data_IF_234973698290
#
_entry.id   IF_234973698290
#
_cell.length_a   1.000
_cell.length_b   1.000
_cell.length_c   1.000
_cell.angle_alpha   90.00
_cell.angle_beta   90.00
_cell.angle_gamma   90.00
#
_symmetry.space_group_name_H-M   'P 1'
#
loop_
_entity.id
_entity.type
_entity.pdbx_description
1 polymer ?
#
# COMPACT_ATOMS: atom_id res chain seq x y z
N UNK A 1 -43.63 20.35 55.74
CA UNK A 1 -42.92 20.28 54.15
C UNK A 1 -41.73 19.10 54.14
N UNK A 2 -41.92 18.30 53.38
CA UNK A 2 -40.48 17.12 53.22
C UNK A 2 -39.81 18.13 52.20
N UNK A 3 -38.41 18.97 52.50
CA UNK A 3 -37.31 19.65 51.27
C UNK A 3 -37.43 18.31 49.97
N UNK A 4 -37.63 19.10 49.18
CA UNK A 4 -37.36 17.97 47.86
C UNK A 4 -36.10 18.19 47.65
N UNK A 5 -35.06 16.99 47.35
CA UNK A 5 -33.94 16.90 47.69
C UNK A 5 -33.79 17.26 45.54
N UNK A 6 -33.41 18.28 45.59
CA UNK A 6 -33.18 18.38 43.83
C UNK A 6 -31.22 17.89 44.36
N UNK A 7 -31.24 16.65 43.11
CA UNK A 7 -29.36 16.56 43.34
C UNK A 7 -28.96 17.86 42.17
N UNK A 8 -28.70 18.68 42.51
CA UNK A 8 -28.14 19.74 41.89
C UNK A 8 -26.66 19.54 41.08
N UNK A 9 -26.43 20.07 39.98
CA UNK A 9 -25.17 19.48 39.61
C UNK A 9 -24.03 20.85 39.61
N UNK A 10 -24.95 22.05 40.75
CA UNK A 10 -24.01 22.72 41.34
C UNK A 10 -24.63 23.00 42.51
N UNK A 11 -23.66 24.22 43.34
CA UNK A 11 -23.67 24.33 44.67
C UNK A 11 -23.93 25.96 44.41
N UNK A 12 -24.65 26.09 45.48
CA UNK A 12 -24.76 27.94 45.84
C UNK A 12 -24.88 28.30 47.40
N UNK A 13 -24.31 29.44 47.14
CA UNK A 13 -24.35 30.45 48.55
C UNK A 13 -24.61 32.08 48.18
N UNK A 14 -25.39 31.95 49.62
CA UNK A 14 -25.44 33.28 49.56
C UNK A 14 -24.77 34.11 50.43
N UNK A 15 -24.61 35.28 49.92
CA UNK A 15 -23.70 36.30 51.29
C UNK A 15 -23.49 37.32 51.19
N UNK A 16 -22.91 37.95 52.62
CA UNK A 16 -23.22 39.44 52.88
C UNK A 16 -22.21 39.68 52.69
N UNK A 17 -21.01 40.64 52.20
CA UNK A 17 -19.62 41.04 52.09
C UNK A 17 -18.65 39.91 53.18
N UNK A 18 -18.67 38.87 51.72
CA UNK A 18 -17.88 37.64 51.82
C UNK A 18 -18.44 36.73 53.26
N UNK A 19 -19.23 37.41 54.05
CA UNK A 19 -20.43 36.45 55.08
C UNK A 19 -21.38 35.26 54.82
N UNK A 20 -21.07 33.89 55.31
CA UNK A 20 -22.13 33.26 54.32
C UNK A 20 -23.54 33.71 55.29
N UNK A 21 -24.35 33.54 54.58
CA UNK A 21 -26.01 33.45 55.05
C UNK A 21 -26.65 32.26 54.42
N UNK A 22 -26.57 31.78 53.52
CA UNK A 22 -26.98 30.25 52.86
C UNK A 22 -26.15 29.55 52.06
N UNK A 23 -26.07 28.48 52.53
CA UNK A 23 -24.94 27.45 51.86
C UNK A 23 -25.90 25.97 51.60
N UNK A 24 -25.47 25.54 50.51
CA UNK A 24 -26.63 24.37 50.36
C UNK A 24 -25.67 23.18 50.41
N UNK A 25 -26.02 22.22 50.61
CA UNK A 25 -24.77 21.04 50.34
C UNK A 25 -23.72 20.46 49.35
N UNK A 26 -24.43 20.73 48.25
CA UNK A 26 -23.88 20.87 46.94
C UNK A 26 -22.36 21.51 47.10
N UNK A 27 -22.95 23.10 47.07
CA UNK A 27 -21.19 24.11 47.70
C UNK A 27 -20.74 23.54 48.69
N UNK A 28 -20.75 23.08 49.51
CA UNK A 28 -19.93 22.57 51.09
C UNK A 28 -19.24 21.20 50.20
N UNK A 29 -19.78 19.95 49.57
CA UNK A 29 -19.09 19.17 48.80
C UNK A 29 -18.04 19.48 47.76
N UNK A 30 -19.10 20.21 46.99
CA UNK A 30 -17.53 21.35 46.04
C UNK A 30 -16.80 21.51 46.57
N UNK A 31 -15.98 21.89 47.65
CA UNK A 31 -15.34 22.75 48.42
C UNK A 31 -14.59 21.36 49.58
N UNK A 32 -14.85 20.75 49.40
CA UNK A 32 -14.34 19.14 50.52
C UNK A 32 -14.66 19.48 51.78
N UNK A 33 -16.16 20.34 52.03
CA UNK A 33 -16.53 20.47 53.78
C UNK A 33 -17.68 18.84 53.65
N UNK A 34 -17.62 18.19 54.65
CA UNK A 34 -18.56 17.60 55.12
C UNK A 34 -20.11 17.73 55.10
N UNK A 35 -20.45 18.81 55.54
CA UNK A 35 -21.71 19.83 55.58
C UNK A 35 -21.87 21.58 55.11
N UNK A 36 -23.04 21.80 54.74
CA UNK A 36 -23.20 23.39 54.33
C UNK A 36 -23.32 23.86 55.70
N UNK A 37 -23.20 22.94 56.97
CA UNK A 37 -22.72 24.15 58.61
C UNK A 37 -21.85 24.58 58.59
N UNK A 38 -20.67 23.43 57.84
CA UNK A 38 -19.17 23.92 58.59
C UNK A 38 -18.80 24.99 57.46
N UNK A 39 -19.88 25.11 56.45
CA UNK A 39 -18.88 26.82 55.27
C UNK A 39 -19.76 27.78 55.75
N UNK A 40 -20.84 27.73 56.98
CA UNK A 40 -21.89 28.59 57.14
C UNK A 40 -21.11 28.80 58.26
N UNK A 41 -19.94 28.17 58.93
CA UNK A 41 -19.72 28.63 59.90
C UNK A 41 -18.14 29.32 59.68
N UNK A 42 -16.97 29.46 58.51
CA UNK A 42 -16.69 30.18 58.27
C UNK A 42 -16.69 31.62 58.60
N UNK A 43 -15.69 32.35 59.19
CA UNK A 43 -15.86 33.60 59.14
C UNK A 43 -15.90 34.51 57.64
N UNK A 44 -15.57 33.85 56.93
CA UNK A 44 -15.38 34.67 55.45
C UNK A 44 -15.27 33.84 54.62
N UNK A 45 -15.90 34.02 53.21
CA UNK A 45 -15.67 32.82 51.94
C UNK A 45 -14.33 32.93 51.87
N UNK A 46 -13.71 34.17 51.83
CA UNK A 46 -12.46 34.15 51.40
C UNK A 46 -11.29 32.88 52.17
N UNK A 47 -11.91 32.62 53.20
CA UNK A 47 -10.99 31.07 53.78
C UNK A 47 -11.10 30.01 52.61
N UNK A 48 -11.71 30.06 51.95
CA UNK A 48 -12.10 29.07 50.67
C UNK A 48 -11.45 29.34 49.12
N UNK A 49 -11.22 31.12 49.05
CA UNK A 49 -10.78 31.38 48.04
C UNK A 49 -8.81 31.37 47.82
N UNK A 50 -8.58 31.62 46.91
CA UNK A 50 -6.97 31.71 46.77
C UNK A 50 -6.91 33.29 46.44
N UNK A 51 -5.72 33.43 48.06
CA UNK A 51 -5.82 34.53 47.88
C UNK A 51 -4.95 35.54 47.07
N UNK A 52 -4.91 35.12 45.87
CA UNK A 52 -4.73 35.46 44.82
C UNK A 52 -5.60 36.49 44.13
N UNK A 53 -6.79 36.20 44.41
CA UNK A 53 -7.93 36.45 43.76
C UNK A 53 -8.80 37.32 45.08
N UNK A 54 -8.52 37.67 46.32
CA UNK A 54 -9.15 37.92 47.30
C UNK A 54 -9.47 39.56 46.48
N UNK A 55 -8.81 39.99 45.70
CA UNK A 55 -9.03 41.47 45.90
C UNK A 55 -9.50 41.50 44.55
N UNK A 56 -9.92 40.78 43.85
CA UNK A 56 -10.44 40.83 42.08
C UNK A 56 -12.15 40.08 42.44
N UNK A 57 -12.33 39.56 43.83
CA UNK A 57 -13.14 39.13 44.47
C UNK A 57 -14.29 40.48 45.06
N UNK A 58 -13.11 41.21 45.78
CA UNK A 58 -13.92 41.85 46.13
C UNK A 58 -14.25 43.36 45.63
N UNK A 59 -13.38 43.39 44.80
CA UNK A 59 -14.01 44.30 43.77
C UNK A 59 -15.46 43.88 43.08
N UNK A 60 -14.90 42.76 42.33
CA UNK A 60 -16.35 42.28 41.40
C UNK A 60 -17.65 42.16 42.34
N UNK A 61 -17.76 41.91 43.52
CA UNK A 61 -18.67 41.96 44.68
C UNK A 61 -19.12 43.69 44.70
N UNK A 62 -18.26 44.62 45.05
CA UNK A 62 -18.85 45.50 45.39
C UNK A 62 -19.26 46.85 44.05
N UNK A 63 -18.82 45.94 42.79
CA UNK A 63 -18.87 46.61 41.43
C UNK A 63 -20.72 46.43 40.73
N UNK A 64 -20.99 44.62 41.43
CA UNK A 64 -21.96 44.37 41.24
C UNK A 64 -23.26 44.83 42.28
N UNK A 65 -23.02 45.34 43.69
CA UNK A 65 -23.42 45.30 45.19
C UNK A 65 -24.17 47.21 44.49
N UNK A 66 -23.04 47.39 44.19
CA UNK A 66 -23.30 49.42 43.92
C UNK A 66 -23.99 49.08 42.22
N UNK A 67 -24.43 48.58 41.76
CA UNK A 67 -25.31 48.37 40.18
C UNK A 67 -23.81 48.70 39.30
N UNK A 68 -22.64 49.00 39.27
CA UNK A 68 -21.59 49.43 38.02
C UNK A 68 -21.61 48.26 37.79
N UNK A 69 -21.96 47.20 37.79
CA UNK A 69 -21.51 45.72 36.60
C UNK A 69 -22.91 44.97 36.81
N UNK A 70 -23.27 44.31 36.07
CA UNK A 70 -24.60 43.57 35.72
C UNK A 70 -23.47 42.02 36.10
N UNK A 71 -24.34 41.40 36.97
CA UNK A 71 -24.02 40.07 37.16
C UNK A 71 -23.16 39.16 35.72
N UNK A 72 -22.43 38.33 36.42
CA UNK A 72 -21.21 37.63 34.79
C UNK A 72 -21.43 36.39 35.52
N UNK A 73 -20.72 35.28 34.54
CA UNK A 73 -20.09 34.66 34.60
C UNK A 73 -18.86 34.20 34.24
N UNK A 74 -18.20 34.00 35.50
CA UNK A 74 -16.36 33.89 35.49
C UNK A 74 -15.95 32.73 36.07
N UNK A 75 -14.67 32.30 35.12
CA UNK A 75 -14.29 31.30 35.58
C UNK A 75 -13.14 31.67 37.03
N UNK A 76 -12.83 30.41 37.91
CA UNK A 76 -11.42 30.55 38.89
C UNK A 76 -11.25 29.61 38.88
N UNK A 77 -9.85 29.22 39.25
CA UNK A 77 -9.25 28.26 40.17
C UNK A 77 -9.42 27.98 41.46
N UNK A 78 -9.89 27.17 42.15
CA UNK A 78 -9.99 27.03 43.57
C UNK A 78 -9.60 25.65 44.04
N UNK A 79 -8.78 26.01 45.18
CA UNK A 79 -9.09 24.42 46.27
C UNK A 79 -9.76 23.98 46.68
N UNK A 80 -9.22 22.99 47.40
CA UNK A 80 -10.55 22.42 48.22
C UNK A 80 -10.24 22.51 49.54
N UNK A 81 -10.78 21.85 50.47
CA UNK A 81 -10.48 21.61 51.85
C UNK A 81 -8.89 20.03 52.07
N UNK A 82 -8.97 19.63 51.35
CA UNK A 82 -8.02 18.61 50.84
C UNK A 82 -6.73 18.60 50.13
N UNK A 83 -6.83 19.86 49.31
CA UNK A 83 -5.80 20.61 48.75
C UNK A 83 -5.78 20.61 46.73
N UNK A 84 -7.20 19.57 46.47
CA UNK A 84 -7.37 19.64 45.24
C UNK A 84 -7.21 20.96 44.64
N UNK A 85 -7.02 21.20 43.82
CA UNK A 85 -6.91 22.50 42.68
C UNK A 85 -7.97 22.22 41.74
N UNK A 86 -8.82 23.21 41.81
CA UNK A 86 -10.14 22.57 40.50
C UNK A 86 -10.62 23.84 39.94
N UNK A 87 -11.08 24.06 38.62
CA UNK A 87 -11.72 25.34 37.55
C UNK A 87 -13.13 25.30 38.15
N UNK A 88 -13.48 26.22 38.31
CA UNK A 88 -14.90 26.41 38.67
C UNK A 88 -15.64 27.76 37.95
N UNK A 89 -16.73 27.62 37.41
CA UNK A 89 -17.74 28.58 36.75
C UNK A 89 -18.68 29.10 37.70
N UNK A 90 -18.62 30.34 37.94
CA UNK A 90 -19.41 30.58 38.89
C UNK A 90 -20.52 32.22 37.96
N UNK A 91 -21.71 31.86 38.67
CA UNK A 91 -22.73 33.12 38.12
C UNK A 91 -23.22 33.72 39.16
N UNK A 92 -23.28 34.98 39.23
CA UNK A 92 -23.69 35.93 40.42
C UNK A 92 -24.79 36.49 39.95
N UNK A 93 -25.51 36.33 40.86
CA UNK A 93 -27.03 37.26 41.16
C UNK A 93 -26.72 38.16 42.31
N UNK A 94 -27.81 39.01 42.32
CA UNK A 94 -28.21 39.94 43.35
C UNK A 94 -29.67 39.38 44.03
N UNK A 95 -29.57 38.97 44.89
CA UNK A 95 -31.28 38.44 45.84
C UNK A 95 -31.45 39.67 46.71
N UNK A 96 -32.71 39.46 47.05
CA UNK A 96 -32.94 40.21 48.48
C UNK A 96 -33.32 39.46 49.67
N UNK A 97 -32.15 39.18 50.33
CA UNK A 97 -32.29 38.17 51.66
C UNK A 97 -32.63 38.86 52.61
N UNK A 98 -33.49 38.23 53.47
CA UNK A 98 -33.86 38.73 55.05
C UNK A 98 -34.05 40.21 55.16
N UNK A 99 -34.98 40.93 53.70
CA UNK A 99 -35.22 42.27 53.54
C UNK A 99 -33.95 42.97 53.05
N UNK A 100 -32.64 42.58 52.75
CA UNK A 100 -31.77 43.38 52.45
C UNK A 100 -30.47 42.57 51.41
N UNK A 101 -30.11 43.64 50.37
CA UNK A 101 -29.36 43.30 49.25
C UNK A 101 -28.58 41.95 49.74
N UNK A 102 -28.40 40.97 49.30
CA UNK A 102 -27.09 39.98 49.42
C UNK A 102 -26.52 39.44 47.86
N UNK A 103 -25.50 38.97 47.75
CA UNK A 103 -25.06 38.09 46.66
C UNK A 103 -24.91 36.80 46.18
N UNK A 104 -26.11 36.39 46.00
CA UNK A 104 -25.77 34.57 45.24
C UNK A 104 -25.15 34.08 44.34
N UNK A 105 -24.21 33.37 44.67
CA UNK A 105 -23.15 32.75 43.51
C UNK A 105 -23.34 31.45 43.16
N UNK A 106 -23.70 30.64 41.80
CA UNK A 106 -24.08 29.40 41.60
C UNK A 106 -22.46 29.16 41.08
N UNK A 107 -21.85 27.84 41.64
CA UNK A 107 -20.69 27.19 41.37
C UNK A 107 -20.73 26.21 40.87
N UNK A 108 -20.35 26.09 39.45
CA UNK A 108 -20.08 24.79 38.92
C UNK A 108 -18.54 23.65 38.57
N UNK A 109 -18.54 22.81 39.26
CA UNK A 109 -17.37 22.16 39.22
C UNK A 109 -16.95 21.79 37.39
N UNK A 110 -15.85 22.90 36.92
CA UNK A 110 -15.54 22.75 35.31
C UNK A 110 -14.48 21.28 35.10
N UNK A 111 -14.00 20.11 36.09
CA UNK A 111 -13.06 19.36 36.39
C UNK A 111 -13.15 18.17 35.66
N UNK A 112 -14.51 18.34 35.44
CA UNK A 112 -15.04 16.77 34.16
C UNK A 112 -15.11 17.09 32.87
N UNK A 113 -15.06 18.86 32.58
CA UNK A 113 -15.41 19.18 31.42
C UNK A 113 -13.52 19.63 31.01
N UNK A 114 -13.03 19.85 31.66
CA UNK A 114 -11.36 19.75 31.60
C UNK A 114 -10.88 18.75 31.39
N UNK A 115 -10.97 18.13 32.38
CA UNK A 115 -10.43 16.04 31.68
C UNK A 115 -10.95 15.74 31.01
N UNK A 116 -12.43 15.53 30.11
CA UNK A 116 -12.58 15.38 28.69
C UNK A 116 -11.69 16.41 27.96
N UNK A 117 -11.98 17.47 27.82
CA UNK A 117 -10.94 18.16 26.82
C UNK A 117 -9.72 17.82 26.69
N UNK A 118 -9.20 17.62 28.03
CA UNK A 118 -7.38 17.36 27.91
C UNK A 118 -7.42 15.73 27.27
N UNK A 119 -8.27 15.04 27.50
CA UNK A 119 -8.44 13.64 27.19
C UNK A 119 -8.58 13.84 25.13
N UNK A 120 -9.58 14.18 24.79
CA UNK A 120 -9.35 14.72 23.19
C UNK A 120 -8.43 15.09 22.50
N UNK A 121 -7.77 16.10 23.27
CA UNK A 121 -6.56 16.85 22.99
C UNK A 121 -4.98 16.05 22.90
N UNK A 122 -5.20 15.26 24.39
CA UNK A 122 -4.17 14.12 24.03
C UNK A 122 -3.92 12.81 23.33
N UNK A 123 -5.62 12.58 22.66
CA UNK A 123 -5.86 11.12 21.64
C UNK A 123 -5.73 12.14 20.58
N UNK A 124 -6.40 13.27 20.07
CA UNK A 124 -5.71 13.95 18.89
C UNK A 124 -4.21 13.99 18.48
N UNK A 125 -3.59 14.41 19.37
CA UNK A 125 -1.70 14.53 19.29
C UNK A 125 -1.00 12.80 19.14
N UNK A 126 -1.72 11.78 19.93
CA UNK A 126 -1.26 10.80 19.52
C UNK A 126 -1.75 10.06 18.40
N UNK A 127 -2.88 10.50 17.44
CA UNK A 127 -3.49 10.41 16.05
C UNK A 127 -2.34 10.82 15.13
N UNK A 128 -1.75 11.95 15.52
CA UNK A 128 -0.93 12.94 14.68
C UNK A 128 0.19 12.06 14.82
N UNK A 129 0.61 11.93 15.97
CA UNK A 129 2.06 11.55 15.96
C UNK A 129 1.98 9.62 15.11
N UNK A 130 1.21 9.19 15.50
CA UNK A 130 0.67 7.20 14.54
C UNK A 130 1.19 7.48 12.92
N UNK A 131 0.32 9.09 12.60
CA UNK A 131 0.67 8.82 11.10
C UNK A 131 1.60 9.66 10.72
N UNK A 132 2.55 10.42 11.58
CA UNK A 132 3.75 11.26 11.11
C UNK A 132 4.58 10.18 11.54
N UNK A 133 4.54 9.78 11.83
CA UNK A 133 6.01 8.41 12.63
C UNK A 133 5.56 6.99 11.55
N UNK A 134 4.72 7.54 10.89
CA UNK A 134 4.32 5.76 10.00
C UNK A 134 5.56 5.58 9.13
N UNK A 135 5.79 4.21 9.36
CA UNK A 135 6.99 3.84 7.77
C UNK A 135 5.94 3.81 6.35
N UNK A 136 4.83 3.69 6.85
CA UNK A 136 3.74 3.78 5.22
C UNK A 136 3.54 5.24 4.98
N UNK A 137 3.83 5.73 3.40
CA UNK A 137 3.57 6.96 2.68
C UNK A 137 2.15 6.88 3.20
N UNK A 138 1.59 7.99 3.75
CA UNK A 138 0.25 8.28 3.24
C UNK A 138 -0.45 9.25 2.76
N UNK A 139 -1.24 9.62 2.04
CA UNK A 139 -1.83 10.26 1.27
C UNK A 139 -3.02 10.68 1.32
N UNK A 140 -3.96 11.97 2.02
CA UNK A 140 -4.89 12.24 1.53
C UNK A 140 -5.69 12.93 0.24
N UNK A 141 -6.02 12.74 -0.20
CA UNK A 141 -6.54 13.63 -1.37
C UNK A 141 -8.07 13.48 -1.86
N UNK A 142 -8.53 14.41 -2.68
CA UNK A 142 -9.88 14.63 -3.43
C UNK A 142 -9.64 15.08 -4.84
N UNK A 143 -10.10 14.12 -5.84
CA UNK A 143 -9.69 14.04 -6.91
C UNK A 143 -8.49 14.57 -7.26
N UNK A 144 -7.44 13.90 -7.13
CA UNK A 144 -5.97 13.98 -7.09
C UNK A 144 -5.52 15.37 -6.51
N UNK A 145 -5.84 16.22 -5.69
CA UNK A 145 -5.65 17.41 -5.11
C UNK A 145 -5.13 16.52 -4.12
N UNK A 146 -3.68 16.98 -3.26
CA UNK A 146 -3.23 16.33 -1.79
C UNK A 146 -4.09 17.45 -1.01
N UNK A 147 -4.53 17.13 -0.22
CA UNK A 147 -5.13 17.80 1.30
C UNK A 147 -4.27 17.06 2.14
N UNK A 148 -3.18 16.04 2.13
CA UNK A 148 -2.59 15.79 3.46
C UNK A 148 -1.76 15.23 3.54
N UNK A 149 -0.14 14.93 3.31
CA UNK A 149 0.87 13.95 3.18
C UNK A 149 1.55 13.72 4.74
N UNK A 150 1.96 12.73 5.07
CA UNK A 150 2.71 12.46 6.29
C UNK A 150 4.37 12.55 5.58
N UNK A 151 5.46 12.68 6.63
CA UNK A 151 6.56 12.75 5.92
C UNK A 151 7.07 11.33 5.34
N UNK A 152 7.08 10.09 5.78
CA UNK A 152 7.17 8.96 5.16
C UNK A 152 6.70 8.83 3.49
N UNK A 153 5.74 9.19 3.03
CA UNK A 153 5.27 9.47 1.62
C UNK A 153 6.46 10.46 0.80
N UNK A 154 6.50 12.04 1.21
CA UNK A 154 7.25 12.61 0.92
C UNK A 154 8.54 11.52 0.59
N UNK A 155 9.03 10.94 1.99
CA UNK A 155 10.57 10.48 1.19
C UNK A 155 10.41 9.28 0.49
N UNK A 156 9.20 8.65 0.58
CA UNK A 156 8.73 7.15 -0.39
C UNK A 156 8.77 8.01 -1.77
N UNK A 157 8.30 8.53 -2.42
CA UNK A 157 8.33 9.28 -3.66
C UNK A 157 9.45 10.57 -4.30
N UNK A 158 10.61 10.79 -3.36
CA UNK A 158 11.75 11.29 -3.46
C UNK A 158 11.60 12.69 -3.36
N UNK A 159 10.00 13.40 -3.09
CA UNK A 159 10.35 14.78 -2.99
C UNK A 159 10.71 15.80 -2.17
N UNK A 160 11.08 16.85 -2.05
CA UNK A 160 12.10 17.66 -0.77
C UNK A 160 11.40 17.85 0.42
N UNK A 161 10.04 18.15 0.23
CA UNK A 161 9.23 18.86 1.15
C UNK A 161 7.57 17.94 0.99
N UNK A 162 6.96 17.83 2.34
CA UNK A 162 5.65 18.03 2.78
C UNK A 162 5.06 18.81 1.81
N UNK A 163 5.32 20.42 2.02
CA UNK A 163 5.19 21.68 0.93
C UNK A 163 5.03 21.59 -0.40
N UNK A 164 6.08 20.86 -1.14
CA UNK A 164 6.53 20.22 -2.53
C UNK A 164 5.06 19.54 -2.48
N UNK A 165 4.89 18.46 -2.34
CA UNK A 165 3.58 17.81 -2.51
C UNK A 165 2.21 18.23 -2.64
N UNK A 166 2.33 19.36 -1.17
CA UNK A 166 0.77 19.86 -1.02
C UNK A 166 0.84 21.36 -2.00
N UNK A 167 2.19 21.45 -3.00
CA UNK A 167 1.62 22.50 -3.88
C UNK A 167 1.00 21.66 -4.94
N UNK A 168 1.08 20.67 -5.16
CA UNK A 168 1.07 20.06 -6.72
C UNK A 168 -0.68 19.90 -6.63
N UNK A 169 -1.00 20.79 -8.18
CA UNK A 169 -2.53 20.83 -8.50
C UNK A 169 -3.33 19.52 -8.65
N UNK A 170 -2.41 18.33 -9.02
CA UNK A 170 -2.70 16.62 -9.20
C UNK A 170 -1.75 16.47 -9.02
N UNK A 171 -1.53 15.01 -7.69
CA UNK A 171 -0.40 13.96 -8.36
C UNK A 171 -0.23 13.11 -9.55
N UNK A 172 -1.34 13.55 -10.30
CA UNK A 172 -1.32 12.59 -11.55
C UNK A 172 -0.05 12.80 -12.84
N UNK A 173 0.70 13.81 -12.11
CA UNK A 173 2.24 13.73 -12.99
C UNK A 173 3.03 12.65 -12.45
N UNK A 174 2.80 11.98 -10.97
CA UNK A 174 3.30 10.86 -10.66
C UNK A 174 2.86 9.71 -11.29
N UNK A 175 2.13 9.07 -12.04
CA UNK A 175 1.37 8.56 -12.28
C UNK A 175 1.60 7.95 -14.29
N UNK A 176 2.21 7.26 -14.57
CA UNK A 176 2.76 6.98 -15.89
C UNK A 176 1.10 7.02 -16.99
N UNK A 177 1.59 7.56 -17.68
CA UNK A 177 0.59 8.47 -18.36
C UNK A 177 -0.32 7.38 -19.07
N UNK A 178 -0.06 5.96 -19.72
CA UNK A 178 -0.75 5.06 -19.77
C UNK A 178 -1.39 4.35 -18.76
N UNK A 179 -1.08 4.86 -17.00
CA UNK A 179 -1.77 4.08 -16.19
C UNK A 179 -2.89 5.19 -15.77
N UNK A 180 -3.04 6.38 -16.26
CA UNK A 180 -3.91 7.98 -15.50
C UNK A 180 -5.68 7.80 -15.61
N UNK A 181 -5.95 6.47 -16.96
CA UNK A 181 -7.12 6.05 -17.07
C UNK A 181 -7.73 5.35 -16.55
N UNK A 182 -6.92 3.95 -15.33
CA UNK A 182 -7.22 3.36 -15.23
C UNK A 182 -7.48 3.82 -13.27
N UNK A 183 -6.46 4.81 -13.10
CA UNK A 183 -6.31 5.42 -11.82
C UNK A 183 -7.51 6.41 -11.92
N UNK A 184 -7.76 7.10 -13.13
CA UNK A 184 -9.28 8.04 -12.92
C UNK A 184 -10.68 7.14 -12.34
N UNK A 185 -10.55 5.67 -13.11
CA UNK A 185 -11.48 4.87 -12.98
C UNK A 185 -11.87 3.77 -11.38
N UNK A 186 -10.39 4.08 -11.05
CA UNK A 186 -10.82 3.26 -9.71
C UNK A 186 -11.19 4.33 -8.69
N UNK A 187 -10.61 5.77 -9.07
CA UNK A 187 -11.32 6.34 -8.11
C UNK A 187 -12.68 7.00 -7.96
N UNK A 188 -12.94 7.29 -9.32
CA UNK A 188 -14.83 7.13 -9.35
C UNK A 188 -15.77 6.11 -8.56
N UNK A 189 -14.86 4.74 -9.11
CA UNK A 189 -15.70 3.08 -8.33
C UNK A 189 -15.44 3.83 -6.64
N UNK A 190 -14.56 4.38 -6.25
CA UNK A 190 -14.37 4.21 -4.61
C UNK A 190 -15.36 5.21 -4.67
N UNK A 191 -15.05 6.46 -4.83
CA UNK A 191 -16.32 7.30 -4.37
C UNK A 191 -17.29 7.54 -4.80
N UNK A 192 -17.86 6.46 -5.89
CA UNK A 192 -19.05 5.98 -5.58
C UNK A 192 -19.44 4.42 -4.68
N UNK A 193 -18.96 3.70 -4.08
CA UNK A 193 -19.45 3.04 -3.15
C UNK A 193 -19.30 2.20 -3.96
N UNK A 194 -18.88 1.55 -5.41
CA UNK A 194 -18.68 0.66 -6.17
C UNK A 194 -17.48 -0.60 -5.42
N UNK A 195 -16.64 -0.09 -5.14
CA UNK A 195 -15.81 -0.68 -4.52
C UNK A 195 -15.17 0.11 -2.90
N UNK A 196 -15.20 -0.62 -1.87
CA UNK A 196 -14.99 -0.13 -0.63
C UNK A 196 -12.99 0.02 -0.44
N UNK A 197 -12.56 -0.18 -1.29
CA UNK A 197 -10.82 -0.43 -1.09
C UNK A 197 -9.89 -1.25 -2.09
N UNK A 198 -8.85 -0.83 -2.42
CA UNK A 198 -8.47 -1.38 -3.31
C UNK A 198 -6.75 -1.87 -3.02
N UNK A 199 -6.27 -2.65 -3.28
CA UNK A 199 -4.70 -3.45 -2.83
C UNK A 199 -4.42 -3.78 -4.10
N UNK A 200 -3.31 -2.29 -4.47
CA UNK A 200 -2.65 -3.11 -6.32
C UNK A 200 -1.27 -3.02 -5.87
N UNK A 201 -0.20 -3.53 -6.67
CA UNK A 201 0.86 -2.55 -7.22
C UNK A 201 0.71 -2.14 -8.18
N UNK A 202 1.29 -0.92 -7.69
CA UNK A 202 1.53 0.53 -9.51
C UNK A 202 2.27 0.65 -9.46
N UNK A 203 3.01 0.88 -10.53
CA UNK A 203 4.30 1.50 -11.45
C UNK A 203 4.09 3.39 -11.02
N UNK A 204 5.05 3.89 -10.40
CA UNK A 204 4.69 5.65 -10.53
C UNK A 204 6.61 6.44 -10.55
N UNK A 205 5.79 7.48 -10.95
CA UNK A 205 7.09 8.16 -11.30
C UNK A 205 7.56 8.82 -9.92
N UNK A 206 9.32 9.20 -9.46
CA UNK A 206 8.61 10.01 -8.56
C UNK A 206 9.74 11.46 -9.18
N UNK A 207 9.98 11.98 -7.98
CA UNK A 207 10.11 13.45 -7.90
C UNK A 207 11.81 13.42 -8.71
N UNK A 208 12.92 12.26 -8.02
CA UNK A 208 14.24 11.83 -8.83
C UNK A 208 13.91 11.34 -10.20
N UNK A 209 13.02 11.25 -10.66
CA UNK A 209 12.78 10.66 -11.93
C UNK A 209 12.59 9.37 -12.51
N UNK A 210 12.93 8.75 -11.21
CA UNK A 210 13.23 7.22 -11.28
C UNK A 210 11.67 6.32 -11.25
N UNK A 211 11.50 5.52 -11.96
CA UNK A 211 10.31 4.58 -11.43
C UNK A 211 10.34 3.67 -10.35
N UNK A 212 9.07 3.98 -9.86
CA UNK A 212 9.12 3.03 -8.30
C UNK A 212 7.91 2.28 -8.32
N UNK A 213 7.94 0.91 -8.05
CA UNK A 213 6.80 0.18 -7.60
C UNK A 213 6.19 0.18 -6.24
N UNK A 214 4.75 0.89 -5.87
CA UNK A 214 4.55 0.97 -4.68
C UNK A 214 3.39 -0.11 -4.36
N UNK A 215 2.90 -0.74 -3.26
CA UNK A 215 1.87 -1.72 -2.53
C UNK A 215 0.94 -0.42 -2.78
N UNK A 216 -0.57 -0.12 -2.92
CA UNK A 216 -1.29 0.97 -2.62
C UNK A 216 -2.35 0.43 -1.55
N UNK A 217 -2.99 0.91 -1.31
CA UNK A 217 -4.30 0.75 -0.29
C UNK A 217 -4.74 1.88 -0.17
N UNK A 218 -6.01 1.99 -1.16
CA UNK A 218 -6.76 2.98 -1.04
C UNK A 218 -8.19 2.73 -0.36
N UNK A 219 -8.98 3.83 0.17
CA UNK A 219 -10.22 4.19 0.99
C UNK A 219 -10.91 4.85 0.83
N UNK A 220 -11.85 5.14 0.77
CA UNK A 220 -12.68 6.72 0.99
C UNK A 220 -12.54 6.85 2.68
N UNK A 221 -12.67 8.04 3.07
CA UNK A 221 -12.77 8.89 4.38
C UNK A 221 -13.65 9.82 4.07
N UNK A 222 -14.27 10.07 5.42
CA UNK A 222 -14.84 11.07 5.49
C UNK A 222 -13.63 12.34 5.77
N UNK A 223 -13.62 13.91 5.09
CA UNK A 223 -12.56 14.64 4.99
C UNK A 223 -13.13 16.28 5.32
N UNK A 224 -13.83 16.42 6.38
CA UNK A 224 -14.29 17.83 6.94
C UNK A 224 -15.38 17.97 6.47
N UNK A 225 -16.40 16.86 6.34
CA UNK A 225 -17.45 17.10 6.26
C UNK A 225 -17.86 16.10 4.42
N UNK A 226 -16.59 16.05 3.73
CA UNK A 226 -16.83 15.52 2.04
C UNK A 226 -16.19 13.86 2.25
N UNK A 227 -16.27 13.44 0.87
CA UNK A 227 -15.65 12.13 1.01
C UNK A 227 -14.08 12.51 0.04
N UNK A 228 -13.28 11.56 0.54
CA UNK A 228 -11.62 12.07 0.47
C UNK A 228 -11.04 10.66 0.00
N UNK A 229 -10.19 10.22 -0.63
CA UNK A 229 -9.30 8.70 -0.57
C UNK A 229 -8.49 9.41 0.33
N UNK A 230 -8.22 8.35 1.21
CA UNK A 230 -7.37 8.41 1.80
C UNK A 230 -5.74 6.67 0.91
N UNK A 231 -4.75 7.22 0.46
CA UNK A 231 -4.17 6.00 0.31
C UNK A 231 -3.02 6.08 0.65
N UNK A 232 -2.53 4.60 1.53
CA UNK A 232 -1.31 4.48 1.94
C UNK A 232 -0.42 3.79 1.06
N UNK A 233 0.82 4.19 0.71
CA UNK A 233 2.62 3.55 0.25
C UNK A 233 3.10 2.82 0.99
N UNK A 234 3.58 1.86 0.41
CA UNK A 234 4.61 1.14 0.46
C UNK A 234 5.58 0.65 -0.82
N UNK A 235 6.77 0.89 -0.45
CA UNK A 235 8.04 0.79 -1.51
C UNK A 235 8.24 -0.61 -1.46
N UNK A 236 7.92 -1.65 -2.77
CA UNK A 236 8.12 -2.92 -3.07
C UNK A 236 8.50 -2.84 -4.35
N UNK A 237 9.95 -1.71 -4.66
CA UNK A 237 10.29 -2.21 -6.00
C UNK A 237 11.57 -2.80 -5.99
N UNK A 238 12.42 -3.23 -4.85
CA UNK A 238 13.19 -4.19 -4.58
C UNK A 238 12.59 -5.66 -4.94
N UNK A 239 11.25 -5.62 -3.89
CA UNK A 239 10.45 -7.20 -3.89
C UNK A 239 9.83 -7.26 -5.61
N UNK A 240 9.36 -6.41 -6.07
CA UNK A 240 8.91 -6.69 -7.04
C UNK A 240 9.69 -7.09 -8.26
N UNK A 241 11.01 -6.60 -8.30
CA UNK A 241 12.53 -6.97 -9.15
C UNK A 241 12.70 -8.29 -8.96
N UNK A 242 12.86 -8.51 -7.74
CA UNK A 242 13.33 -9.92 -7.18
C UNK A 242 12.24 -10.95 -8.04
N UNK A 243 10.84 -10.72 -7.73
CA UNK A 243 9.99 -11.77 -7.66
C UNK A 243 9.67 -11.64 -9.22
N UNK A 244 10.18 -11.00 -10.25
CA UNK A 244 9.95 -10.82 -11.44
C UNK A 244 11.40 -11.82 -11.82
N UNK A 245 12.27 -11.58 -11.31
CA UNK A 245 13.62 -12.36 -11.83
C UNK A 245 13.67 -13.95 -11.15
N UNK A 246 13.10 -14.28 -9.95
CA UNK A 246 12.54 -15.24 -9.91
C UNK A 246 11.78 -15.84 -10.77
N UNK A 247 10.73 -15.47 -11.12
CA UNK A 247 10.03 -15.96 -12.38
C UNK A 247 10.84 -16.29 -13.48
N UNK A 248 11.54 -15.58 -13.93
CA UNK A 248 12.27 -15.38 -14.88
C UNK A 248 13.64 -16.25 -14.90
N UNK A 249 13.81 -16.88 -13.89
CA UNK A 249 15.21 -17.61 -13.86
C UNK A 249 14.08 -18.93 -13.65
N UNK A 250 12.90 -19.45 -12.97
CA UNK A 250 11.97 -20.52 -13.30
C UNK A 250 11.50 -21.00 -13.93
N UNK A 251 11.24 -19.78 -15.32
CA UNK A 251 11.05 -20.07 -16.84
C UNK A 251 11.69 -19.92 -17.99
N UNK A 252 13.31 -19.63 -17.66
CA UNK A 252 14.18 -19.55 -18.48
C UNK A 252 15.11 -20.34 -18.33
N UNK A 253 16.15 -21.12 -19.68
CA UNK A 253 17.28 -21.41 -19.29
C UNK A 253 18.36 -20.27 -19.58
N UNK A 254 19.09 -20.51 -18.26
CA UNK A 254 20.38 -19.11 -17.76
C UNK A 254 21.10 -18.84 -18.63
N UNK A 255 21.81 -19.93 -19.57
CA UNK A 255 22.72 -19.63 -20.84
C UNK A 255 22.33 -19.63 -21.84
N UNK A 256 21.05 -19.78 -22.41
CA UNK A 256 20.18 -19.34 -23.53
C UNK A 256 19.32 -18.00 -23.40
N UNK A 257 19.06 -18.23 -22.72
CA UNK A 257 17.53 -17.40 -22.44
C UNK A 257 16.39 -17.54 -23.17
N UNK A 258 16.40 -19.07 -23.63
CA UNK A 258 15.10 -19.37 -23.84
C UNK A 258 13.99 -20.46 -23.30
N UNK A 259 13.16 -20.76 -23.06
CA UNK A 259 12.21 -21.24 -22.25
C UNK A 259 12.96 -22.76 -21.97
N UNK A 260 13.06 -22.60 -20.10
CA UNK A 260 13.47 -24.33 -20.32
C UNK A 260 12.47 -25.06 -19.98
N UNK A 261 13.11 -26.32 -20.50
CA UNK A 261 12.06 -27.59 -20.42
C UNK A 261 10.68 -27.52 -19.41
N UNK A 262 10.68 -26.82 -18.32
CA UNK A 262 9.38 -26.81 -17.12
C UNK A 262 8.60 -25.95 -17.94
N UNK A 263 8.82 -24.56 -18.33
CA UNK A 263 7.81 -23.93 -18.77
C UNK A 263 7.78 -24.10 -20.07
N UNK A 264 8.19 -24.27 -20.82
CA UNK A 264 8.04 -24.73 -22.87
C UNK A 264 6.63 -25.71 -22.25
N UNK A 265 7.04 -27.00 -21.42
CA UNK A 265 5.77 -27.96 -21.53
C UNK A 265 4.68 -27.57 -20.31
N UNK A 266 4.89 -26.49 -19.46
CA UNK A 266 3.44 -25.66 -18.78
C UNK A 266 2.25 -25.36 -19.67
N UNK A 267 3.27 -23.88 -20.98
CA UNK A 267 2.63 -22.97 -21.74
C UNK A 267 1.80 -23.74 -22.68
N UNK A 268 2.39 -25.25 -23.37
CA UNK A 268 1.84 -26.11 -24.19
C UNK A 268 0.77 -26.41 -23.39
N UNK A 269 0.80 -27.22 -22.60
CA UNK A 269 -0.33 -27.75 -21.78
C UNK A 269 -1.91 -26.91 -21.75
N UNK A 270 -1.56 -25.80 -21.23
CA UNK A 270 -1.80 -24.46 -21.47
C UNK A 270 -2.78 -24.04 -22.42
N UNK A 271 -1.92 -24.20 -23.67
CA UNK A 271 -2.42 -23.95 -25.22
C UNK A 271 -3.14 -24.85 -25.37
N UNK A 272 -3.43 -26.20 -25.17
CA UNK A 272 -3.98 -27.16 -25.78
C UNK A 272 -5.34 -27.59 -25.07
N UNK A 273 -5.51 -26.91 -23.62
CA UNK A 273 -6.59 -27.29 -23.09
C UNK A 273 -7.27 -25.76 -23.46
N UNK A 274 -6.57 -24.66 -23.99
CA UNK A 274 -7.73 -23.37 -24.19
C UNK A 274 -8.41 -23.93 -26.03
N UNK A 275 -7.68 -24.51 -26.43
CA UNK A 275 -7.77 -24.46 -28.04
C UNK A 275 -8.78 -25.51 -28.32
N UNK A 276 -9.79 -25.36 -29.14
CA UNK A 276 -11.19 -26.36 -29.99
C UNK A 276 -10.29 -26.90 -31.22
N UNK A 277 -9.17 -26.40 -31.45
CA UNK A 277 -8.55 -27.37 -33.14
C UNK A 277 -7.23 -27.76 -32.18
N UNK A 278 -6.46 -28.88 -32.20
CA UNK A 278 -5.19 -29.34 -31.94
C UNK A 278 -4.57 -29.41 -33.27
N UNK A 279 -3.94 -28.51 -33.87
CA UNK A 279 -3.06 -28.77 -34.90
C UNK A 279 -1.39 -28.01 -34.08
N UNK A 280 -0.99 -28.87 -33.30
CA UNK A 280 0.46 -28.49 -32.74
C UNK A 280 1.16 -29.14 -33.36
N UNK A 281 2.38 -28.84 -34.38
CA UNK A 281 3.45 -29.36 -34.52
C UNK A 281 4.82 -29.30 -33.37
N UNK A 282 5.20 -29.90 -33.37
CA UNK A 282 6.80 -30.00 -32.55
C UNK A 282 7.77 -30.73 -33.26
N UNK A 283 8.86 -29.40 -33.06
CA UNK A 283 10.40 -30.08 -33.72
C UNK A 283 11.36 -30.40 -32.53
N UNK A 284 11.88 -31.78 -32.21
CA UNK A 284 12.54 -31.97 -31.35
C UNK A 284 14.28 -31.90 -31.93
N UNK A 285 15.71 -30.64 -32.09
CA UNK A 285 16.52 -30.93 -32.18
C UNK A 285 17.55 -30.91 -31.49
N UNK A 286 18.65 -31.50 -31.66
CA UNK A 286 19.73 -31.78 -31.12
C UNK A 286 20.95 -31.59 -31.91
N UNK A 287 21.75 -30.88 -31.18
CA UNK A 287 23.22 -30.23 -32.16
C UNK A 287 24.42 -31.61 -32.43
N UNK A 288 24.43 -32.13 -33.21
CA UNK A 288 25.43 -33.04 -33.81
C UNK A 288 26.61 -32.99 -33.39
N UNK A 289 27.22 -33.97 -32.82
CA UNK A 289 28.83 -34.18 -32.68
C UNK A 289 29.22 -33.34 -31.25
N UNK A 290 28.15 -32.83 -30.36
CA UNK A 290 28.09 -31.53 -29.19
C UNK A 290 29.13 -32.22 -28.31
N UNK A 291 29.45 -33.17 -28.16
CA UNK A 291 30.34 -33.80 -27.22
C UNK A 291 31.85 -33.73 -27.80
N UNK A 292 31.86 -34.13 -28.86
CA UNK A 292 33.25 -33.87 -29.61
C UNK A 292 33.31 -32.32 -29.68
N UNK A 293 32.71 -31.14 -29.37
CA UNK A 293 33.61 -29.90 -29.52
C UNK A 293 33.44 -29.64 -27.99
N UNK A 294 32.68 -29.98 -27.05
CA UNK A 294 33.53 -30.04 -26.04
C UNK A 294 34.47 -30.51 -25.70
N UNK A 295 34.86 -31.63 -25.79
CA UNK A 295 35.70 -32.46 -25.76
C UNK A 295 37.28 -31.79 -26.11
N UNK A 296 36.83 -31.16 -27.13
CA UNK A 296 38.49 -31.18 -28.20
C UNK A 296 38.57 -29.58 -27.97
N UNK A 297 37.54 -28.71 -27.50
CA UNK A 297 37.56 -27.18 -27.47
C UNK A 297 37.30 -26.92 -26.19
N UNK A 298 36.59 -27.63 -25.23
CA UNK A 298 36.65 -27.13 -23.69
C UNK A 298 35.04 -26.60 -23.82
N UNK A 299 34.58 -26.64 -22.51
CA UNK A 299 33.04 -26.21 -22.22
C UNK A 299 32.78 -24.99 -22.95
N UNK A 300 33.43 -23.82 -22.40
CA UNK A 300 33.18 -22.79 -23.06
C UNK A 300 32.94 -22.64 -24.51
N UNK A 301 33.57 -23.17 -25.22
CA UNK A 301 33.28 -23.27 -26.81
C UNK A 301 31.80 -24.02 -26.92
N UNK A 302 31.40 -24.93 -26.21
CA UNK A 302 30.52 -25.51 -26.19
C UNK A 302 29.11 -24.77 -25.84
N UNK A 303 29.37 -24.10 -24.81
CA UNK A 303 28.29 -22.93 -24.60
C UNK A 303 28.41 -21.96 -25.51
N UNK A 304 29.33 -20.97 -25.91
CA UNK A 304 29.44 -20.46 -27.32
C UNK A 304 28.63 -20.83 -28.15
N UNK A 305 28.42 -22.36 -28.46
CA UNK A 305 27.30 -22.91 -29.59
C UNK A 305 26.08 -23.08 -29.17
N UNK A 306 26.04 -23.19 -27.78
CA UNK A 306 24.24 -23.40 -27.42
C UNK A 306 24.11 -22.34 -27.40
N UNK A 307 24.77 -21.16 -27.31
CA UNK A 307 24.46 -19.56 -27.03
C UNK A 307 23.85 -19.20 -28.52
N UNK A 308 24.37 -19.35 -29.35
CA UNK A 308 24.71 -19.15 -30.87
C UNK A 308 23.85 -20.05 -31.37
N UNK A 309 23.36 -20.95 -31.29
CA UNK A 309 22.51 -21.95 -32.21
C UNK A 309 20.72 -21.16 -31.50
N UNK A 310 20.63 -21.33 -30.26
CA UNK A 310 19.43 -20.74 -29.78
C UNK A 310 18.87 -19.61 -29.89
N UNK A 311 20.12 -18.65 -30.45
CA UNK A 311 19.91 -17.24 -31.22
C UNK A 311 19.45 -17.57 -32.49
N UNK A 312 19.74 -18.60 -33.46
CA UNK A 312 19.61 -19.07 -34.56
C UNK A 312 17.98 -19.55 -34.48
N UNK A 313 17.63 -20.68 -33.39
CA UNK A 313 16.37 -21.27 -33.62
C UNK A 313 15.22 -19.89 -33.45
N UNK A 314 15.72 -19.09 -32.56
CA UNK A 314 15.42 -17.75 -31.98
C UNK A 314 14.28 -17.22 -33.28
N UNK A 315 15.54 -16.38 -34.02
CA UNK A 315 15.34 -15.60 -34.95
C UNK A 315 14.86 -16.58 -36.90
N UNK A 316 14.81 -18.08 -36.45
CA UNK A 316 13.97 -18.80 -37.81
C UNK A 316 12.78 -18.65 -36.98
N UNK A 317 12.46 -18.93 -35.96
CA UNK A 317 10.74 -19.03 -35.74
C UNK A 317 10.28 -18.08 -35.56
N UNK A 318 10.76 -16.92 -34.72
CA UNK A 318 9.97 -15.07 -34.82
C UNK A 318 9.04 -15.60 -34.10
N UNK A 319 7.82 -15.12 -34.60
CA UNK A 319 6.27 -15.13 -34.37
C UNK A 319 5.70 -16.08 -34.32
N UNK A 320 6.00 -17.15 -35.02
CA UNK A 320 5.26 -18.04 -35.48
C UNK A 320 5.64 -19.20 -34.21
N UNK A 321 5.54 -19.26 -33.63
CA UNK A 321 6.35 -20.49 -32.01
C UNK A 321 6.89 -20.39 -31.32
N UNK A 322 7.05 -20.98 -30.28
CA UNK A 322 7.97 -20.96 -29.48
C UNK A 322 8.91 -21.72 -29.42
N UNK A 323 10.35 -21.25 -28.86
CA UNK A 323 11.70 -22.03 -28.55
C UNK A 323 12.25 -21.95 -27.19
N UNK A 324 12.20 -23.40 -26.77
CA UNK A 324 13.31 -23.30 -25.45
C UNK A 324 13.93 -24.62 -25.76
N UNK A 325 14.75 -24.43 -24.46
CA UNK A 325 15.94 -25.88 -24.46
C UNK A 325 15.70 -26.55 -23.65
N UNK A 326 15.88 -27.80 -24.18
CA UNK A 326 15.19 -29.22 -23.40
C UNK A 326 16.06 -29.71 -22.69
N UNK A 327 17.41 -29.88 -23.00
CA UNK A 327 18.38 -30.52 -22.00
C UNK A 327 19.92 -30.05 -22.98
N UNK A 328 20.47 -29.80 -22.13
CA UNK A 328 22.12 -30.23 -22.80
C UNK A 328 22.37 -29.14 -23.99
N UNK A 329 22.60 -30.18 -25.10
CA UNK A 329 22.39 -29.59 -26.85
C UNK A 329 21.30 -29.88 -27.63
N UNK A 330 19.95 -30.27 -26.64
CA UNK A 330 18.59 -30.18 -27.56
C UNK A 330 17.89 -28.85 -27.31
N UNK A 331 17.44 -28.72 -28.50
CA UNK A 331 16.09 -27.91 -28.48
C UNK A 331 15.13 -28.28 -28.68
N UNK A 332 13.85 -27.39 -28.43
CA UNK A 332 12.64 -27.84 -28.61
C UNK A 332 11.95 -26.23 -29.68
N UNK A 333 10.92 -26.70 -30.54
CA UNK A 333 10.34 -25.64 -30.82
C UNK A 333 8.48 -26.21 -31.40
N UNK A 334 7.72 -25.09 -30.58
CA UNK A 334 6.14 -25.74 -30.84
C UNK A 334 5.56 -24.59 -31.83
N UNK A 335 5.01 -25.24 -32.92
CA UNK A 335 4.19 -24.12 -33.77
C UNK A 335 2.72 -24.72 -33.47
N UNK A 336 2.34 -23.45 -33.51
CA UNK A 336 0.48 -23.64 -33.60
C UNK A 336 -0.07 -23.12 -34.89
N UNK A 337 -0.92 -24.05 -35.15
CA UNK A 337 -1.48 -23.57 -36.11
C UNK A 337 -0.81 -23.49 -37.53
N UNK A 338 0.50 -23.90 -37.99
CA UNK A 338 1.00 -24.55 -39.00
C UNK A 338 0.30 -25.81 -39.54
N UNK A 339 0.98 -25.70 -40.63
CA UNK A 339 1.22 -26.84 -42.23
C UNK A 339 2.38 -27.70 -41.62
N UNK A 340 2.51 -29.13 -41.88
CA UNK A 340 3.76 -29.90 -41.63
C UNK A 340 5.08 -29.28 -42.72
N UNK A 341 4.18 -28.99 -43.82
CA UNK A 341 4.85 -28.36 -44.80
C UNK A 341 5.93 -26.66 -44.31
N UNK A 342 4.72 -25.98 -43.62
CA UNK A 342 5.39 -24.62 -43.23
C UNK A 342 6.84 -25.14 -42.12
N UNK A 343 6.21 -26.04 -41.71
CA UNK A 343 7.04 -26.37 -40.14
C UNK A 343 8.27 -27.46 -41.01
N UNK A 344 8.31 -27.70 -41.89
CA UNK A 344 9.71 -28.24 -42.20
C UNK A 344 10.16 -27.03 -43.18
N UNK A 345 9.68 -25.83 -43.61
CA UNK A 345 10.46 -24.71 -43.82
C UNK A 345 11.04 -24.10 -43.20
N UNK A 346 10.61 -24.05 -41.93
CA UNK A 346 11.25 -23.84 -40.62
C UNK A 346 12.65 -24.41 -40.24
N UNK A 347 12.30 -25.95 -40.53
CA UNK A 347 13.42 -26.78 -40.08
C UNK A 347 14.86 -26.38 -40.88
N UNK A 348 14.27 -26.83 -42.36
CA UNK A 348 14.80 -26.38 -43.23
C UNK A 348 15.85 -25.27 -43.21
N UNK A 349 15.38 -24.19 -42.72
CA UNK A 349 16.17 -22.91 -42.75
C UNK A 349 16.88 -22.70 -41.51
N UNK A 350 16.79 -23.59 -40.44
CA UNK A 350 17.34 -23.86 -38.75
C UNK A 350 18.94 -24.72 -39.74
N UNK A 351 18.97 -25.58 -40.41
CA UNK A 351 19.59 -26.46 -40.79
C UNK A 351 20.65 -25.56 -41.42
N UNK A 352 19.86 -24.88 -42.44
CA UNK A 352 20.41 -23.67 -43.84
C UNK A 352 21.75 -22.97 -42.78
N UNK A 353 20.70 -22.24 -42.06
CA UNK A 353 21.66 -21.39 -40.85
C UNK A 353 22.62 -21.69 -40.10
N UNK A 354 22.67 -23.00 -39.79
CA UNK A 354 23.61 -23.26 -39.03
C UNK A 354 24.90 -24.02 -39.64
N UNK A 355 24.19 -24.81 -41.20
CA UNK A 355 25.49 -25.26 -42.08
C UNK A 355 26.37 -24.00 -42.55
N UNK A 356 25.59 -22.39 -42.46
CA UNK A 356 26.27 -21.26 -42.69
C UNK A 356 27.26 -20.37 -41.40
N UNK A 357 26.71 -20.77 -40.26
CA UNK A 357 27.43 -20.74 -39.29
C UNK A 357 28.94 -20.73 -38.92
N UNK A 358 29.47 -20.11 -38.89
CA UNK A 358 31.09 -20.36 -39.00
C UNK A 358 31.42 -20.44 -37.29
N UNK A 359 31.53 -21.18 -37.01
CA UNK A 359 32.71 -20.93 -35.35
C UNK A 359 33.96 -20.85 -35.32
N UNK A 360 34.61 -20.09 -34.35
CA UNK A 360 36.29 -19.87 -34.39
C UNK A 360 36.12 -20.47 -33.33
N UNK A 361 37.31 -21.66 -32.91
CA UNK A 361 37.98 -21.90 -31.97
C UNK A 361 39.36 -22.30 -31.93
N UNK A 362 39.96 -21.42 -31.35
CA UNK A 362 41.35 -21.17 -31.58
C UNK A 362 41.93 -20.56 -33.21
N UNK A 363 42.63 -21.34 -33.52
CA UNK A 363 42.94 -21.01 -34.97
C UNK A 363 42.44 -22.24 -36.18
N UNK A 364 41.13 -22.60 -35.67
CA UNK A 364 40.55 -23.77 -36.79
C UNK A 364 38.74 -23.17 -36.73
N UNK A 365 38.74 -23.17 -37.66
CA UNK A 365 37.04 -22.85 -38.40
C UNK A 365 36.28 -24.58 -38.30
N UNK A 366 35.57 -24.26 -37.75
CA UNK A 366 34.33 -25.12 -37.79
C UNK A 366 32.64 -24.73 -37.89
N UNK A 367 31.80 -25.99 -38.79
CA UNK A 367 31.07 -25.78 -38.92
C UNK A 367 30.10 -27.04 -37.92
N UNK A 368 28.89 -26.59 -37.47
CA UNK A 368 28.07 -27.27 -36.59
C UNK A 368 26.88 -27.73 -37.18
N UNK A 369 26.44 -28.99 -37.44
CA UNK A 369 24.70 -29.22 -37.73
C UNK A 369 23.97 -29.51 -36.81
N UNK A 370 23.26 -30.04 -37.14
CA UNK A 370 22.11 -30.60 -36.55
C UNK A 370 21.19 -31.82 -37.00
N UNK A 371 20.25 -32.38 -35.84
CA UNK A 371 19.42 -33.30 -36.49
C UNK A 371 18.72 -32.69 -36.06
N UNK A 372 16.81 -33.32 -37.01
CA UNK A 372 15.77 -32.49 -36.42
C UNK A 372 14.70 -33.46 -36.88
N UNK A 373 13.97 -33.97 -35.81
CA UNK A 373 12.58 -34.45 -35.47
C UNK A 373 11.38 -33.40 -35.70
N UNK A 374 10.29 -33.93 -36.39
CA UNK A 374 9.12 -33.62 -36.84
C UNK A 374 7.83 -34.34 -36.20
N UNK A 375 7.40 -33.63 -35.22
CA UNK A 375 5.86 -34.72 -35.24
C UNK A 375 4.51 -34.00 -35.00
N UNK A 376 3.65 -34.27 -35.65
CA UNK A 376 2.67 -33.45 -35.69
C UNK A 376 1.49 -34.02 -35.08
N UNK A 377 0.45 -33.26 -34.47
CA UNK A 377 -0.93 -33.82 -33.52
C UNK A 377 -2.19 -34.08 -34.70
N UNK A 378 -2.29 -35.51 -34.59
CA UNK A 378 -3.41 -35.28 -35.58
C UNK A 378 -4.80 -35.85 -35.30
N UNK A 379 -4.86 -35.79 -33.98
CA UNK A 379 -6.28 -36.04 -33.11
C UNK A 379 -6.87 -34.78 -32.56
N UNK A 380 -8.41 -34.68 -31.66
CA UNK A 380 -8.82 -33.95 -30.94
C UNK A 380 -8.25 -33.83 -29.39
N UNK A 381 -7.60 -35.32 -29.35
CA UNK A 381 -6.84 -35.49 -28.58
C UNK A 381 -5.67 -35.35 -28.73
N UNK A 382 -5.11 -34.49 -28.74
CA UNK A 382 -3.77 -34.00 -28.76
C UNK A 382 -2.94 -34.51 -27.30
N UNK A 383 -1.88 -35.08 -27.06
CA UNK A 383 -0.95 -35.56 -26.02
C UNK A 383 0.13 -35.39 -26.36
N UNK A 384 0.88 -33.84 -25.53
CA UNK A 384 1.84 -33.26 -25.55
C UNK A 384 3.53 -34.56 -25.54
N UNK A 385 3.43 -35.28 -24.67
CA UNK A 385 4.09 -36.39 -23.97
C UNK A 385 4.46 -37.31 -25.58
N UNK A 386 3.04 -37.74 -26.28
CA UNK A 386 2.88 -38.45 -27.45
C UNK A 386 3.65 -37.92 -28.65
N UNK A 387 3.67 -36.50 -28.52
CA UNK A 387 4.11 -35.26 -29.36
C UNK A 387 5.68 -34.72 -29.44
N UNK A 388 6.13 -35.39 -27.82
CA UNK A 388 7.21 -35.17 -28.10
C UNK A 388 8.18 -36.71 -28.09
N UNK A 389 7.29 -37.96 -27.71
CA UNK A 389 8.02 -38.73 -28.27
C UNK A 389 8.28 -39.43 -29.36
N UNK A 390 7.41 -38.92 -30.27
CA UNK A 390 7.27 -39.05 -31.60
C UNK A 390 8.15 -37.90 -32.12
N UNK A 391 8.59 -36.36 -32.07
CA UNK A 391 9.19 -36.43 -32.18
C UNK A 391 11.16 -36.66 -32.32
N UNK A 392 10.84 -37.02 -30.71
CA UNK A 392 12.15 -37.58 -30.61
C UNK A 392 12.71 -38.83 -31.18
N UNK A 393 11.77 -39.56 -31.46
CA UNK A 393 12.01 -40.97 -32.32
C UNK A 393 12.72 -40.39 -33.44
N UNK A 394 11.92 -39.79 -34.45
CA UNK A 394 12.50 -39.04 -35.72
C UNK A 394 13.28 -38.60 -35.51
N UNK A 395 14.21 -37.51 -34.53
CA UNK A 395 15.02 -37.16 -34.62
C UNK A 395 16.15 -37.54 -34.28
N UNK A 396 16.30 -38.79 -33.51
CA UNK A 396 17.14 -40.37 -33.62
C UNK A 396 17.24 -40.67 -35.03
N UNK A 397 16.71 -41.05 -35.62
CA UNK A 397 16.50 -41.62 -36.83
C UNK A 397 17.15 -40.65 -37.63
N UNK A 398 16.85 -39.37 -38.24
CA UNK A 398 17.93 -38.08 -38.31
C UNK A 398 19.26 -38.29 -38.11
N UNK A 399 19.62 -38.97 -36.69
CA UNK A 399 20.91 -39.05 -36.14
C UNK A 399 21.42 -40.00 -37.23
N UNK A 400 21.13 -41.37 -36.95
CA UNK A 400 21.39 -42.40 -37.60
C UNK A 400 21.34 -42.48 -39.27
N UNK A 401 20.56 -42.11 -39.75
CA UNK A 401 20.53 -41.90 -41.16
C UNK A 401 21.85 -40.52 -41.52
N UNK A 402 22.29 -40.32 -40.93
CA UNK A 402 24.22 -39.48 -41.71
C UNK A 402 23.99 -37.75 -40.70
N UNK A 403 23.12 -37.74 -39.83
CA UNK A 403 23.23 -36.14 -39.30
C UNK A 403 22.78 -35.29 -40.17
N UNK A 404 22.57 -33.66 -39.92
CA UNK A 404 22.46 -33.05 -40.49
C UNK A 404 21.21 -32.91 -41.37
N UNK A 405 19.80 -33.25 -41.07
CA UNK A 405 18.73 -33.65 -41.82
C UNK A 405 17.67 -33.78 -40.79
N UNK A 406 16.52 -33.55 -41.50
CA UNK A 406 15.05 -33.70 -41.30
C UNK A 406 14.28 -34.97 -41.53
N UNK A 407 13.93 -35.69 -40.32
CA UNK A 407 12.88 -36.42 -40.16
C UNK A 407 11.48 -36.31 -39.61
N UNK A 408 10.24 -36.35 -40.53
CA UNK A 408 9.03 -35.79 -40.35
C UNK A 408 8.12 -37.70 -40.20
N UNK A 409 7.02 -36.91 -39.96
CA UNK A 409 5.66 -38.49 -40.02
C UNK A 409 5.85 -38.84 -41.38
N UNK A 410 5.91 -38.29 -42.64
CA UNK A 410 5.89 -38.48 -44.17
C UNK A 410 6.84 -39.16 -45.00
N UNK A 411 7.99 -39.24 -43.87
CA UNK A 411 9.56 -40.18 -43.94
C UNK A 411 9.71 -41.12 -43.73
#
# INVERSE_FOLDING_TARGET
MKPIHIDSMYGVVIHRDFTPLFVDEKYAQLFGFESAQEVMNLSSLFDIIDPKYHQIAQQAYNDVMQGKETPKVRSYVNQDTQGRIFSVLTVDHVVEWQGSPALQITVIDMSTIDQANQQILEQEQKYKDLIWHSLQGILVHRDFKPLMVNPAFVDLIKANSVAEVMALDSFMCLIPEYNQKNARNLYQQLISKELTSTNDVVENICFDGQTRYFQLFESVIDWGGLPAIQTSIIDVTEKYHLERQIEYQASHDDLTGLFNRRAITEKLNQKIIDSDTCSEICLLIDIDDFKWINDQFGHASGDEVIVRFANLCKKAVGESGIVGRWGGEEFIVFLSNHSLKQAKAIAATILKKCELEIYQFSDHHHVVTASIGISQCQSNSCNIESLIQTADKNMYQAKQQGKNQIVSPED
#
